data_IF_907557586674
#
_entry.id   IF_907557586674
#
_cell.length_a   1.000
_cell.length_b   1.000
_cell.length_c   1.000
_cell.angle_alpha   90.00
_cell.angle_beta   90.00
_cell.angle_gamma   90.00
#
_symmetry.space_group_name_H-M   'P 1'
#
loop_
_entity.id
_entity.type
_entity.pdbx_description
1 polymer ?
#
# COMPACT_ATOMS: atom_id res chain seq x y z
N UNK A 1 -26.06 18.67 -0.93
CA UNK A 1 -24.58 18.10 0.01
C UNK A 1 -23.41 17.61 -0.84
N UNK A 2 -23.02 17.71 -0.75
CA UNK A 2 -21.43 17.62 -1.82
C UNK A 2 -20.84 15.94 -1.03
N UNK A 3 -21.02 14.78 -1.78
CA UNK A 3 -20.69 13.24 -1.31
C UNK A 3 -19.16 14.01 -1.32
N UNK A 4 -18.35 13.09 -0.27
CA UNK A 4 -17.15 12.94 -0.24
C UNK A 4 -16.38 12.23 -1.38
N UNK A 5 -15.60 12.58 -1.76
CA UNK A 5 -14.37 11.39 -2.12
C UNK A 5 -14.30 10.04 -1.84
N UNK A 6 -14.22 8.96 -3.13
CA UNK A 6 -14.03 7.62 -2.45
C UNK A 6 -12.88 7.60 -1.77
N UNK A 7 -11.83 8.45 -2.41
CA UNK A 7 -10.83 8.43 -1.15
C UNK A 7 -11.03 8.87 0.11
N UNK A 8 -11.37 10.15 0.31
CA UNK A 8 -12.04 10.11 2.27
C UNK A 8 -13.03 9.32 2.74
N UNK A 9 -13.48 8.53 2.18
CA UNK A 9 -14.38 7.43 2.41
C UNK A 9 -13.25 6.54 3.02
N UNK A 10 -12.18 5.93 2.36
CA UNK A 10 -10.87 4.99 2.72
C UNK A 10 -10.29 5.17 3.31
N UNK A 11 -10.12 6.57 3.47
CA UNK A 11 -8.74 7.18 4.29
C UNK A 11 -9.51 7.16 5.94
N UNK A 12 -10.80 7.59 6.07
CA UNK A 12 -11.59 8.03 7.20
C UNK A 12 -11.87 6.29 7.98
N UNK A 13 -12.08 5.22 6.99
CA UNK A 13 -12.89 3.96 7.22
C UNK A 13 -11.53 3.22 7.47
N UNK A 14 -10.44 3.38 7.26
CA UNK A 14 -9.32 2.99 7.78
C UNK A 14 -8.56 3.44 8.88
N UNK A 15 -8.59 4.56 9.02
CA UNK A 15 -7.79 5.18 10.78
C UNK A 15 -8.97 4.94 11.90
N UNK A 16 -10.48 4.82 11.13
CA UNK A 16 -11.59 4.74 12.61
C UNK A 16 -11.28 2.85 12.67
N UNK A 17 -11.33 2.05 11.83
CA UNK A 17 -10.88 0.76 11.92
C UNK A 17 -9.22 0.13 12.48
N UNK A 18 -8.79 1.32 12.96
CA UNK A 18 -7.64 1.05 13.09
C UNK A 18 -7.58 1.73 14.69
N UNK A 19 -8.30 2.54 15.21
CA UNK A 19 -8.40 2.89 16.62
C UNK A 19 -9.73 1.94 16.80
N UNK A 20 -10.59 1.35 16.53
CA UNK A 20 -11.71 0.74 16.88
C UNK A 20 -11.38 0.46 18.43
N UNK A 21 -10.29 -0.34 19.02
CA UNK A 21 -10.04 -1.10 19.84
C UNK A 21 -8.98 -0.17 21.12
N UNK A 22 -8.77 1.43 20.72
CA UNK A 22 -7.45 2.13 21.09
C UNK A 22 -7.85 3.47 21.59
N UNK A 23 -7.90 3.96 22.73
CA UNK A 23 -8.02 5.15 23.05
C UNK A 23 -7.70 6.23 21.97
N UNK A 24 -8.81 6.87 22.02
CA UNK A 24 -8.48 8.05 21.12
C UNK A 24 -7.88 9.35 21.80
N UNK A 25 -6.70 9.51 22.21
CA UNK A 25 -6.26 10.15 22.63
C UNK A 25 -4.91 10.27 21.53
N UNK A 26 -4.03 11.88 22.57
CA UNK A 26 -2.91 12.27 21.63
C UNK A 26 -2.14 11.06 21.24
N UNK A 27 -1.57 10.47 22.45
CA UNK A 27 -0.68 9.57 22.00
C UNK A 27 -0.80 8.68 20.79
N UNK A 28 -2.18 8.10 20.29
CA UNK A 28 -3.33 7.78 19.67
C UNK A 28 -2.87 8.08 18.19
N UNK A 29 -3.29 9.77 18.55
CA UNK A 29 -3.51 10.43 17.07
C UNK A 29 -2.18 10.75 16.71
N UNK A 30 -1.07 10.84 17.10
CA UNK A 30 0.15 10.74 17.13
C UNK A 30 0.84 9.67 16.17
N UNK A 31 0.67 8.85 17.28
CA UNK A 31 0.83 7.07 16.45
C UNK A 31 0.17 6.81 15.09
N UNK A 32 -0.91 7.35 15.17
CA UNK A 32 -1.59 7.19 13.55
C UNK A 32 -0.95 8.10 12.43
N UNK A 33 -0.58 9.08 13.26
CA UNK A 33 0.07 10.44 11.96
C UNK A 33 1.19 9.85 12.12
N UNK A 34 2.34 9.25 12.28
CA UNK A 34 3.33 8.28 11.95
C UNK A 34 3.17 7.21 10.85
N UNK A 35 2.20 6.31 11.07
CA UNK A 35 1.56 5.43 10.44
C UNK A 35 1.40 5.38 9.28
N UNK A 36 0.91 6.91 8.94
CA UNK A 36 0.38 7.38 7.43
C UNK A 36 1.49 8.08 6.96
N UNK A 37 2.37 8.37 7.42
CA UNK A 37 3.67 9.00 7.11
C UNK A 37 4.29 7.50 6.15
N UNK A 38 4.48 6.74 7.75
CA UNK A 38 5.41 5.55 6.84
C UNK A 38 4.76 4.42 6.18
N UNK A 39 4.00 4.33 6.51
CA UNK A 39 3.00 2.94 5.60
C UNK A 39 1.12 3.74 4.94
N UNK A 40 1.94 4.72 4.06
CA UNK A 40 0.52 5.09 3.27
C UNK A 40 -0.43 3.97 3.02
N UNK A 41 -1.92 4.78 3.23
CA UNK A 41 -3.12 3.44 2.51
C UNK A 41 -3.18 3.44 1.02
N UNK A 42 -3.00 1.99 1.20
CA UNK A 42 -2.73 1.53 -0.21
C UNK A 42 -3.62 2.60 -1.34
N UNK A 43 -2.28 2.73 -2.65
CA UNK A 43 -3.07 3.56 -3.45
C UNK A 43 -3.02 4.89 -3.39
N UNK A 44 -2.96 5.47 -2.44
CA UNK A 44 -2.64 6.72 -2.05
C UNK A 44 -1.33 7.16 -1.47
N UNK A 45 -1.00 8.64 -2.56
CA UNK A 45 0.24 9.91 -1.36
C UNK A 45 -0.09 9.97 0.02
N UNK A 46 1.21 10.39 0.68
CA UNK A 46 0.79 11.40 1.87
C UNK A 46 0.06 12.68 1.18
N UNK A 47 0.39 13.01 0.18
CA UNK A 47 -0.86 14.10 0.37
C UNK A 47 -2.12 14.12 -0.15
N UNK A 48 -2.64 12.50 -1.04
CA UNK A 48 -4.04 12.35 -0.90
C UNK A 48 -4.12 12.13 0.12
N UNK A 49 -3.76 11.15 1.31
CA UNK A 49 -3.89 11.10 2.62
C UNK A 49 -4.34 12.74 3.04
N UNK A 50 -3.56 13.27 3.30
CA UNK A 50 -3.63 14.55 3.82
C UNK A 50 -4.67 15.75 2.96
N UNK A 51 -4.70 15.33 2.13
CA UNK A 51 -6.21 16.62 1.44
C UNK A 51 -7.57 15.59 1.70
N UNK A 52 -7.36 14.19 1.76
CA UNK A 52 -8.62 13.36 2.04
C UNK A 52 -9.16 13.61 3.78
N UNK A 53 -7.70 14.12 4.48
CA UNK A 53 -8.53 14.25 5.79
C UNK A 53 -8.86 15.59 5.77
N UNK A 54 -8.14 16.01 5.51
CA UNK A 54 -8.60 17.53 4.94
C UNK A 54 -10.14 18.06 4.88
N UNK A 55 -10.40 17.56 3.79
CA UNK A 55 -11.94 17.64 3.04
C UNK A 55 -12.88 16.62 4.13
N UNK A 56 -12.53 15.95 4.53
CA UNK A 56 -13.77 15.05 6.08
C UNK A 56 -13.61 16.20 6.40
N UNK A 57 -12.50 16.93 7.35
CA UNK A 57 -12.90 17.66 8.55
C UNK A 57 -13.73 19.18 7.95
N UNK A 58 -13.07 19.36 6.92
CA UNK A 58 -14.31 20.79 6.28
C UNK A 58 -15.71 19.93 5.92
N UNK A 59 -16.08 18.61 5.68
CA UNK A 59 -17.26 18.42 5.25
C UNK A 59 -18.12 18.85 6.39
N UNK A 60 -19.35 18.97 5.93
CA UNK A 60 -20.62 18.98 6.74
C UNK A 60 -21.30 17.52 7.01
N UNK A 61 -20.81 16.58 6.24
CA UNK A 61 -21.15 15.08 6.47
C UNK A 61 -20.87 14.44 7.28
N UNK A 62 -21.43 13.54 7.70
CA UNK A 62 -21.53 13.48 9.36
C UNK A 62 -20.72 11.74 8.88
N UNK A 63 -19.48 11.97 9.84
CA UNK A 63 -18.13 10.75 9.55
C UNK A 63 -18.88 9.49 9.77
N UNK A 64 -19.80 9.85 11.25
CA UNK A 64 -20.38 8.34 11.70
C UNK A 64 -21.30 7.67 10.58
N UNK A 65 -21.34 8.30 9.47
CA UNK A 65 -22.76 7.63 8.88
C UNK A 65 -21.90 7.12 7.00
N UNK A 66 -20.65 7.27 7.18
CA UNK A 66 -19.55 6.82 6.12
C UNK A 66 -19.24 5.26 6.64
N UNK A 67 -19.23 5.29 7.56
CA UNK A 67 -19.09 3.85 8.29
C UNK A 67 -19.85 3.31 9.01
N UNK A 68 -20.48 2.38 8.84
CA UNK A 68 -21.71 1.99 9.67
C UNK A 68 -20.54 0.96 10.67
N UNK A 69 -21.36 2.26 11.91
CA UNK A 69 -20.95 2.12 13.15
C UNK A 69 -21.28 1.09 14.40
N UNK A 70 -22.31 0.67 14.20
CA UNK A 70 -23.21 -0.31 14.60
C UNK A 70 -22.57 -1.48 15.04
N UNK A 71 -21.37 -1.88 14.55
CA UNK A 71 -20.13 -3.25 14.78
C UNK A 71 -19.03 -2.60 16.12
N UNK A 72 -18.83 -1.25 16.48
CA UNK A 72 -18.36 -1.48 17.09
C UNK A 72 -18.53 -0.83 18.66
N UNK A 73 -18.34 -1.56 20.00
CA UNK A 73 -18.97 -1.32 20.78
C UNK A 73 -19.52 -0.31 21.75
N UNK A 74 -18.54 0.43 21.42
CA UNK A 74 -18.50 2.01 21.78
C UNK A 74 -18.10 3.06 20.87
N UNK A 75 -19.25 3.31 19.82
CA UNK A 75 -18.97 4.48 18.71
C UNK A 75 -18.28 5.57 19.20
N UNK A 76 -17.62 6.45 19.02
CA UNK A 76 -17.31 7.72 18.95
C UNK A 76 -18.73 8.52 18.97
N UNK A 77 -19.03 9.34 19.54
CA UNK A 77 -19.48 10.68 18.96
C UNK A 77 -18.91 11.56 17.76
N UNK A 78 -19.75 12.01 17.00
CA UNK A 78 -19.34 12.55 15.89
C UNK A 78 -18.03 13.72 16.18
N UNK A 79 -18.41 14.45 17.39
CA UNK A 79 -17.47 15.44 17.81
C UNK A 79 -16.34 14.93 18.17
N UNK A 80 -16.52 14.23 18.85
CA UNK A 80 -14.79 13.18 19.60
C UNK A 80 -13.99 12.84 18.36
N UNK A 81 -14.94 12.06 17.22
CA UNK A 81 -14.14 11.78 16.33
C UNK A 81 -13.73 12.72 15.20
N UNK A 82 -14.19 13.78 14.86
CA UNK A 82 -13.68 14.95 14.62
C UNK A 82 -12.70 15.85 15.02
N UNK A 83 -12.56 15.89 16.62
CA UNK A 83 -11.53 16.46 17.27
C UNK A 83 -10.70 15.48 17.43
N UNK A 84 -10.43 14.25 17.27
CA UNK A 84 -9.42 13.25 16.97
C UNK A 84 -9.21 12.83 15.63
N UNK A 85 -9.61 13.04 14.52
CA UNK A 85 -9.16 13.64 13.58
C UNK A 85 -8.16 14.87 12.64
N UNK A 86 -8.38 15.56 13.79
CA UNK A 86 -7.75 16.96 13.86
C UNK A 86 -6.35 17.06 14.36
N UNK A 87 -6.28 16.17 15.30
CA UNK A 87 -5.24 16.03 16.21
C UNK A 87 -4.09 15.50 15.10
N UNK A 88 -4.81 14.49 14.60
CA UNK A 88 -4.26 12.98 13.58
C UNK A 88 -3.42 13.91 12.89
N UNK A 89 -4.17 15.17 12.20
CA UNK A 89 -3.60 16.12 11.18
C UNK A 89 -2.50 17.18 11.38
N UNK A 90 -3.30 17.72 13.05
CA UNK A 90 -1.89 18.78 13.43
C UNK A 90 -0.92 17.33 13.47
N UNK A 91 -0.60 16.61 14.04
CA UNK A 91 0.43 15.48 13.88
C UNK A 91 1.21 15.29 12.93
N UNK A 92 0.57 15.29 11.67
CA UNK A 92 0.96 14.92 9.87
C UNK A 92 1.79 16.50 9.60
N UNK A 93 0.68 17.51 10.09
CA UNK A 93 1.28 18.69 9.76
C UNK A 93 2.65 19.16 10.67
N UNK A 94 2.86 18.65 11.88
CA UNK A 94 3.91 19.26 12.41
C UNK A 94 5.26 17.93 12.05
N UNK A 95 5.01 16.94 11.21
CA UNK A 95 6.05 16.27 10.59
C UNK A 95 6.42 16.49 9.42
N UNK A 96 5.74 18.00 8.45
CA UNK A 96 6.06 18.52 7.39
C UNK A 96 7.63 18.75 7.80
N UNK A 97 9.02 18.43 6.69
CA UNK A 97 8.27 18.01 5.11
C UNK A 97 8.43 16.33 5.59
N UNK A 98 7.48 15.45 4.82
CA UNK A 98 7.49 14.02 5.63
C UNK A 98 8.50 13.23 4.37
N UNK A 99 9.21 12.77 5.04
CA UNK A 99 10.06 11.55 4.14
C UNK A 99 9.57 10.94 2.95
N UNK A 100 9.97 10.32 1.77
CA UNK A 100 9.52 10.16 1.21
C UNK A 100 9.69 8.29 1.63
N UNK A 101 8.46 7.64 1.24
CA UNK A 101 8.53 6.60 1.81
C UNK A 101 9.11 5.57 0.74
N UNK A 102 9.83 4.46 1.44
CA UNK A 102 10.76 3.48 1.32
C UNK A 102 9.83 2.97 -0.68
N UNK A 103 8.62 2.87 -0.41
CA UNK A 103 7.61 2.27 -1.78
C UNK A 103 6.49 2.51 -1.52
N UNK A 104 5.56 2.56 -2.33
CA UNK A 104 4.54 3.11 -2.76
C UNK A 104 3.44 2.21 -3.61
N UNK A 105 2.25 1.74 -3.12
CA UNK A 105 1.20 0.89 -3.49
C UNK A 105 0.82 1.76 -4.99
N UNK A 106 0.94 1.25 -6.20
CA UNK A 106 0.00 1.98 -7.61
C UNK A 106 -0.95 1.48 -7.68
N UNK A 107 -2.37 2.18 -8.66
CA UNK A 107 -3.30 1.40 -8.50
C UNK A 107 -3.10 0.02 -9.46
N UNK A 108 -4.38 -0.80 -8.93
CA UNK A 108 -4.29 -2.24 -9.31
C UNK A 108 -4.35 -1.95 -10.96
N UNK A 109 -5.45 -1.08 -11.16
CA UNK A 109 -6.07 -1.17 -12.33
C UNK A 109 -5.26 -0.34 -13.27
N UNK A 110 -4.30 -0.14 -13.41
CA UNK A 110 -2.58 -0.20 -14.47
C UNK A 110 -2.54 -1.42 -15.17
N UNK A 111 -2.80 -2.47 -14.28
CA UNK A 111 -2.16 -3.55 -14.53
C UNK A 111 -2.58 -4.11 -16.04
N UNK A 112 -3.61 -4.23 -16.41
CA UNK A 112 -4.15 -5.00 -17.73
C UNK A 112 -2.88 -4.28 -19.20
N UNK A 113 -2.77 -2.69 -19.10
CA UNK A 113 -2.57 -1.93 -19.77
C UNK A 113 -1.02 -1.15 -19.76
N UNK A 114 -0.08 -1.39 -18.43
CA UNK A 114 1.09 -1.50 -18.51
C UNK A 114 2.10 -2.20 -17.95
N UNK A 115 1.30 -3.21 -17.50
CA UNK A 115 2.09 -4.34 -16.47
C UNK A 115 2.36 -5.69 -17.20
N UNK A 116 1.26 -6.52 -17.84
CA UNK A 116 0.67 -7.31 -18.32
C UNK A 116 1.25 -8.00 -19.16
N UNK A 117 2.40 -7.27 -19.81
CA UNK A 117 3.61 -7.23 -20.90
C UNK A 117 4.34 -7.04 -20.34
N UNK A 118 5.06 -6.79 -18.90
CA UNK A 118 6.06 -6.08 -18.68
C UNK A 118 7.21 -7.38 -18.75
N UNK A 119 8.41 -7.02 -18.42
CA UNK A 119 9.45 -7.80 -18.63
C UNK A 119 9.50 -8.58 -17.04
N UNK A 120 9.89 -10.02 -17.27
CA UNK A 120 9.83 -10.68 -15.59
C UNK A 120 11.39 -10.49 -15.41
N UNK A 121 11.86 -9.99 -14.55
CA UNK A 121 13.32 -9.69 -14.01
C UNK A 121 13.74 -10.47 -12.50
N UNK A 122 12.62 -11.50 -12.27
CA UNK A 122 13.12 -12.04 -10.95
C UNK A 122 11.74 -13.09 -10.08
N UNK A 123 12.04 -13.54 -8.85
CA UNK A 123 10.91 -14.47 -8.73
C UNK A 123 11.21 -14.17 -7.41
N UNK A 124 10.38 -14.10 -6.72
CA UNK A 124 10.36 -14.36 -4.73
C UNK A 124 9.80 -15.25 -4.55
N UNK A 125 10.81 -16.10 -3.72
CA UNK A 125 10.74 -17.24 -3.00
C UNK A 125 9.71 -17.66 -1.65
N UNK A 126 9.30 -16.94 -1.30
CA UNK A 126 7.71 -16.51 -0.54
C UNK A 126 6.51 -16.83 -1.23
N UNK A 127 5.18 -17.37 -0.24
CA UNK A 127 3.60 -17.42 -0.64
C UNK A 127 3.67 -15.94 -0.37
N UNK A 128 2.58 -15.78 -1.29
CA UNK A 128 1.64 -14.25 -1.05
C UNK A 128 1.55 -13.70 0.35
N UNK A 129 1.28 -14.67 1.37
CA UNK A 129 1.34 -14.46 2.66
C UNK A 129 2.68 -13.23 3.31
N UNK A 130 3.89 -13.66 3.02
CA UNK A 130 4.91 -13.74 3.32
C UNK A 130 5.55 -12.62 2.50
N UNK A 131 5.17 -12.63 1.46
CA UNK A 131 5.42 -11.18 0.58
C UNK A 131 4.41 -10.17 1.60
N UNK A 132 3.02 -10.18 1.50
CA UNK A 132 2.12 -9.06 2.13
C UNK A 132 3.16 -8.46 3.66
N UNK A 133 3.37 -9.47 4.40
CA UNK A 133 4.07 -9.32 5.80
C UNK A 133 5.36 -8.58 5.60
N UNK A 134 6.05 -8.14 4.59
CA UNK A 134 6.91 -7.69 3.84
C UNK A 134 6.95 -6.41 3.34
N UNK A 135 5.82 -6.09 2.46
CA UNK A 135 5.61 -4.77 1.63
C UNK A 135 4.19 -4.39 2.85
N UNK A 136 4.25 -4.79 3.60
CA UNK A 136 2.18 -4.48 4.04
C UNK A 136 1.00 -4.06 2.89
N UNK A 137 1.03 -4.08 2.03
CA UNK A 137 0.70 -3.95 0.82
C UNK A 137 -0.65 -4.73 0.65
N UNK A 138 -1.50 -5.14 0.31
CA UNK A 138 -2.70 -5.97 0.03
C UNK A 138 -2.60 -5.82 -1.58
N UNK A 139 -2.76 -7.91 -2.30
CA UNK A 139 -2.80 -8.13 -3.89
C UNK A 139 -4.23 -7.87 -3.86
N UNK A 140 -4.28 -7.28 -5.11
CA UNK A 140 -5.71 -7.44 -5.71
C UNK A 140 -5.71 -8.85 -6.68
N UNK A 141 -6.87 -9.04 -6.88
CA UNK A 141 -6.98 -10.05 -7.62
C UNK A 141 -7.30 -9.50 -9.34
N UNK A 142 -6.87 -10.33 -9.77
CA UNK A 142 -6.70 -9.74 -11.55
C UNK A 142 -8.41 -9.70 -12.38
N UNK A 143 -8.59 -9.04 -12.80
CA UNK A 143 -9.89 -8.62 -13.46
C UNK A 143 -9.71 -9.56 -14.70
N UNK A 144 -10.66 -10.56 -14.97
CA UNK A 144 -10.36 -11.14 -16.38
C UNK A 144 -10.21 -12.73 -16.67
N UNK A 145 -10.27 -13.46 -15.07
CA UNK A 145 -10.09 -14.54 -15.26
C UNK A 145 -8.86 -15.76 -15.24
N UNK A 146 -7.69 -14.81 -15.08
CA UNK A 146 -6.66 -15.53 -15.20
C UNK A 146 -6.79 -16.20 -13.31
N UNK A 147 -7.16 -15.37 -12.50
CA UNK A 147 -7.12 -15.74 -10.95
C UNK A 147 -5.86 -15.10 -10.33
N UNK A 148 -5.17 -14.29 -11.03
CA UNK A 148 -3.95 -14.08 -10.47
C UNK A 148 -4.41 -13.00 -9.72
N UNK A 149 -2.71 -13.15 -8.15
CA UNK A 149 -3.11 -11.57 -7.48
C UNK A 149 -2.01 -10.98 -8.11
N UNK A 150 -1.87 -9.51 -8.05
CA UNK A 150 -1.00 -8.21 -8.29
C UNK A 150 -1.30 -7.64 -7.43
N UNK A 151 -0.23 -6.83 -7.27
CA UNK A 151 0.42 -5.67 -6.38
C UNK A 151 1.39 -5.00 -7.16
N UNK A 152 1.16 -3.56 -7.75
CA UNK A 152 1.91 -2.90 -8.52
C UNK A 152 2.83 -1.79 -7.34
N UNK A 153 4.02 -1.48 -6.71
CA UNK A 153 4.54 -0.74 -6.66
C UNK A 153 5.34 0.14 -7.10
N UNK A 154 5.56 1.13 -6.67
CA UNK A 154 7.06 1.93 -7.04
C UNK A 154 7.73 2.56 -5.69
N UNK A 155 8.99 1.90 -6.20
CA UNK A 155 10.13 2.27 -5.62
C UNK A 155 10.79 3.40 -5.29
N UNK A 156 11.41 3.76 -3.83
CA UNK A 156 12.26 4.89 -4.07
C UNK A 156 13.07 5.27 -4.99
N UNK A 157 13.77 4.23 -5.84
CA UNK A 157 14.30 4.41 -6.39
C UNK A 157 14.15 4.83 -8.15
N UNK A 158 12.60 5.12 -8.10
CA UNK A 158 11.54 5.61 -8.91
C UNK A 158 11.19 4.00 -9.67
N UNK A 159 11.88 3.07 -9.46
CA UNK A 159 11.78 1.85 -10.35
C UNK A 159 9.50 1.32 -10.33
N UNK A 160 9.05 0.77 -11.34
CA UNK A 160 7.61 0.40 -11.26
C UNK A 160 7.81 -1.08 -11.46
N UNK A 161 7.31 -1.94 -10.52
CA UNK A 161 7.34 -2.95 -10.34
C UNK A 161 5.88 -3.52 -10.22
N UNK A 162 5.69 -4.79 -11.23
CA UNK A 162 4.53 -5.52 -10.68
C UNK A 162 4.87 -7.25 -9.36
N UNK A 163 4.31 -7.24 -8.43
CA UNK A 163 4.34 -8.54 -7.76
C UNK A 163 3.20 -9.49 -8.47
N UNK A 164 3.62 -10.68 -8.91
CA UNK A 164 2.43 -11.39 -9.55
C UNK A 164 2.77 -13.14 -9.04
N UNK A 165 0.78 -13.22 -8.57
CA UNK A 165 1.08 -14.81 -8.33
C UNK A 165 0.75 -15.77 -9.31
N UNK A 166 1.34 -16.68 -9.19
CA UNK A 166 0.60 -17.86 -10.07
C UNK A 166 1.07 -17.92 -11.81
N UNK A 167 2.41 -17.66 -11.49
CA UNK A 167 2.74 -16.73 -13.04
C UNK A 167 3.74 -18.07 -13.92
N UNK A 168 4.08 -19.13 -12.40
CA UNK A 168 5.06 -20.46 -12.79
C UNK A 168 3.85 -21.31 -12.67
N UNK A 169 3.48 -22.51 -13.15
CA UNK A 169 2.60 -23.46 -13.11
C UNK A 169 2.74 -24.58 -11.60
N UNK A 170 3.98 -24.79 -11.66
CA UNK A 170 4.46 -25.57 -10.86
C UNK A 170 5.15 -25.35 -9.60
N UNK A 171 5.32 -23.49 -9.00
CA UNK A 171 4.90 -23.17 -7.97
C UNK A 171 3.96 -21.99 -7.31
N UNK A 172 4.42 -21.41 -6.09
CA UNK A 172 3.90 -20.99 -5.84
C UNK A 172 4.30 -19.40 -5.65
N UNK A 173 5.61 -19.12 -5.81
CA UNK A 173 6.40 -18.09 -6.11
C UNK A 173 6.20 -16.84 -6.58
N UNK A 174 5.95 -16.05 -6.49
CA UNK A 174 5.67 -14.40 -7.21
C UNK A 174 7.06 -14.13 -8.31
N UNK A 175 6.09 -13.89 -9.00
CA UNK A 175 6.97 -13.41 -10.41
C UNK A 175 7.24 -11.65 -10.05
N UNK A 176 8.41 -11.22 -10.38
CA UNK A 176 8.44 -9.88 -10.17
C UNK A 176 9.02 -9.18 -12.24
N UNK A 177 8.07 -8.26 -11.82
CA UNK A 177 7.94 -7.68 -13.31
C UNK A 177 8.52 -6.65 -12.94
N UNK A 178 9.11 -5.87 -14.00
CA UNK A 178 9.65 -4.47 -14.40
C UNK A 178 9.36 -3.75 -15.52
N UNK A 179 8.41 -2.23 -15.41
CA UNK A 179 7.93 -1.64 -16.13
C UNK A 179 9.06 -1.06 -17.29
N UNK A 180 10.19 -0.74 -16.66
CA UNK A 180 11.32 -0.08 -17.65
C UNK A 180 12.31 -1.28 -18.52
N UNK A 181 12.26 -1.56 -19.62
CA UNK A 181 12.98 -2.91 -19.94
C UNK A 181 14.50 -2.13 -20.34
N UNK A 182 14.63 -1.00 -20.08
CA UNK A 182 16.59 -0.53 -20.52
C UNK A 182 17.26 -0.85 -18.98
N UNK A 183 16.12 -1.24 -17.80
CA UNK A 183 17.08 -0.97 -16.42
C UNK A 183 17.59 -2.97 -16.33
N UNK A 184 18.82 -3.09 -15.73
CA UNK A 184 19.13 -4.31 -15.51
C UNK A 184 18.39 -4.82 -14.70
N UNK A 185 17.82 -6.18 -14.44
CA UNK A 185 17.05 -7.04 -13.27
C UNK A 185 17.68 -6.95 -12.43
N UNK A 186 18.86 -7.33 -12.28
CA UNK A 186 20.16 -7.04 -10.88
C UNK A 186 19.73 -5.85 -10.18
N UNK A 187 19.89 -4.85 -10.61
CA UNK A 187 19.88 -3.47 -9.90
C UNK A 187 17.93 -3.36 -9.72
N UNK A 188 17.25 -3.83 -10.11
CA UNK A 188 15.84 -3.42 -10.06
C UNK A 188 15.45 -4.17 -9.05
N UNK A 189 15.73 -5.74 -8.77
CA UNK A 189 16.20 -6.48 -7.43
C UNK A 189 16.63 -5.85 -6.40
N UNK A 190 17.80 -5.65 -6.56
CA UNK A 190 18.56 -5.02 -5.25
C UNK A 190 17.81 -3.89 -4.83
N UNK A 191 17.20 -3.08 -5.88
CA UNK A 191 16.23 -1.66 -5.45
C UNK A 191 14.90 -2.26 -4.71
N UNK A 192 14.50 -3.50 -5.03
CA UNK A 192 13.12 -3.70 -4.34
C UNK A 192 13.68 -4.54 -2.62
N UNK A 193 14.69 -4.76 -3.00
CA UNK A 193 15.47 -5.38 -1.60
C UNK A 193 15.24 -3.96 -0.43
N UNK A 194 16.54 -2.85 -0.62
CA UNK A 194 16.50 -1.91 -0.17
C UNK A 194 15.47 -0.95 0.14
N UNK A 195 14.12 -1.36 -0.60
CA UNK A 195 12.77 -0.63 -0.48
C UNK A 195 12.24 -1.23 0.89
N UNK A 196 12.34 -2.62 1.25
CA UNK A 196 11.93 -3.37 1.60
C UNK A 196 12.02 -4.35 2.91
N UNK A 197 11.51 -5.34 3.44
CA UNK A 197 12.32 -6.18 4.31
C UNK A 197 12.54 -7.68 3.29
N UNK A 198 12.50 -7.50 2.35
CA UNK A 198 13.01 -8.69 1.48
C UNK A 198 14.42 -8.79 1.73
N UNK A 199 15.11 -10.50 1.74
CA UNK A 199 16.94 -10.22 1.20
C UNK A 199 16.92 -11.16 0.33
N UNK A 200 18.64 -11.06 -0.20
CA UNK A 200 19.14 -11.70 -1.10
C UNK A 200 18.31 -13.52 -1.12
N UNK A 201 18.40 -13.78 -0.34
CA UNK A 201 17.58 -15.53 -0.01
C UNK A 201 16.07 -15.43 -0.66
N UNK A 202 15.32 -14.08 -0.53
CA UNK A 202 14.17 -13.93 -0.77
C UNK A 202 14.06 -13.75 -2.44
N UNK A 203 14.76 -13.11 -3.08
CA UNK A 203 14.67 -12.79 -3.80
C UNK A 203 15.62 -13.39 -5.16
N UNK A 204 15.43 -13.79 -6.51
CA UNK A 204 16.18 -14.12 -6.86
C UNK A 204 16.20 -13.23 -8.70
N UNK A 205 17.25 -13.53 -9.60
CA UNK A 205 17.39 -13.29 -11.15
C UNK A 205 15.96 -14.19 -11.84
N UNK A 206 15.60 -13.62 -12.62
CA UNK A 206 14.71 -14.32 -13.82
C UNK A 206 15.74 -14.67 -14.55
N UNK A 207 16.25 -15.90 -14.94
CA UNK A 207 17.00 -16.78 -16.21
C UNK A 207 18.42 -17.12 -15.54
N UNK A 208 18.53 -17.37 -14.13
CA UNK A 208 19.40 -17.82 -13.73
C UNK A 208 19.18 -19.32 -13.03
N UNK A 209 18.82 -19.70 -13.95
CA UNK A 209 18.48 -21.65 -13.80
C UNK A 209 19.59 -22.35 -14.50
N UNK A 210 20.53 -22.57 -13.84
CA UNK A 210 21.86 -23.24 -13.70
C UNK A 210 22.54 -23.58 -15.55
N UNK A 211 24.02 -22.57 -15.33
CA UNK A 211 24.85 -23.25 -16.44
C UNK A 211 25.22 -24.16 -15.52
N UNK A 212 24.79 -25.62 -15.14
CA UNK A 212 25.05 -26.75 -14.92
C UNK A 212 25.86 -27.40 -16.32
N UNK A 213 27.24 -26.36 -16.10
CA UNK A 213 28.11 -27.44 -17.53
C UNK A 213 28.08 -28.93 -16.80
N UNK A 214 27.53 -29.65 -18.78
CA UNK A 214 28.41 -30.78 -18.88
C UNK A 214 27.41 -32.13 -18.15
#
# INVERSE_FOLDING_TARGET
MAALTDSTEAIVARILHTVRDSARDDSTARRIALALIQEPITEFSQDEQYGALTEALGSEVSLSTIIDLSYVPSPPSEEEFRAFLERVRAHLDANRPWPTPPHRGLDSRRWPSEYANAAVVGRIGLHIVGVRNKVKYLFRTEDGGSGRNVLLLRLRSGDEIALVTGWWSDSDDLAVLSRDPSRPANEVLQALIDATDFTSEDVRPYGEVGASES
#
